data_IF_578493571526
#
_entry.id   IF_578493571526
#
_cell.length_a   1.000
_cell.length_b   1.000
_cell.length_c   1.000
_cell.angle_alpha   90.00
_cell.angle_beta   90.00
_cell.angle_gamma   90.00
#
_symmetry.space_group_name_H-M   'P 1'
#
loop_
_entity.id
_entity.type
_entity.pdbx_description
1 polymer ?
#
# COMPACT_ATOMS: atom_id res chain seq x y z
N UNK A 1 -24.46 8.35 -1.57
CA UNK A 1 -25.02 9.67 -0.80
C UNK A 1 -26.20 9.63 -0.06
N UNK A 2 -26.71 10.22 0.73
CA UNK A 2 -27.69 9.70 1.52
C UNK A 2 -28.22 11.56 1.89
N UNK A 3 -29.76 11.94 1.73
CA UNK A 3 -30.23 13.09 2.10
C UNK A 3 -30.78 12.66 3.70
N UNK A 4 -30.26 13.55 4.33
CA UNK A 4 -30.80 13.55 6.04
C UNK A 4 -32.03 14.51 6.01
N UNK A 5 -31.94 15.89 5.94
CA UNK A 5 -33.16 16.76 5.78
C UNK A 5 -32.48 17.94 4.61
N UNK A 6 -33.90 18.88 4.25
CA UNK A 6 -33.56 19.92 3.52
C UNK A 6 -34.61 20.73 3.48
N UNK A 7 -34.05 22.38 4.12
CA UNK A 7 -34.78 23.38 4.37
C UNK A 7 -34.56 24.46 3.05
N UNK A 8 -35.67 24.88 2.76
CA UNK A 8 -35.58 25.90 2.08
C UNK A 8 -36.52 27.46 3.24
N UNK A 9 -35.76 28.14 3.13
CA UNK A 9 -35.68 29.55 4.14
C UNK A 9 -34.86 30.69 3.20
N UNK A 10 -35.81 32.01 2.99
CA UNK A 10 -35.03 32.91 3.05
C UNK A 10 -34.80 32.66 0.91
N UNK A 11 -35.39 31.92 0.48
CA UNK A 11 -34.52 31.56 -1.12
C UNK A 11 -33.62 30.78 -1.03
N UNK A 12 -33.27 30.39 -0.14
CA UNK A 12 -31.62 29.20 0.30
C UNK A 12 -32.24 28.25 0.38
N UNK A 13 -31.62 27.23 -0.24
CA UNK A 13 -31.91 25.88 0.11
C UNK A 13 -31.06 25.00 0.74
N UNK A 14 -31.04 24.49 2.02
CA UNK A 14 -29.60 24.29 2.64
C UNK A 14 -30.20 22.45 2.80
N UNK A 15 -28.80 21.68 2.43
CA UNK A 15 -29.24 19.96 2.06
C UNK A 15 -28.21 19.34 3.60
N UNK A 16 -28.62 18.88 4.25
CA UNK A 16 -27.81 17.98 5.26
C UNK A 16 -27.79 16.84 4.35
N UNK A 17 -26.47 15.92 3.85
CA UNK A 17 -25.91 15.43 3.79
C UNK A 17 -25.16 14.51 4.31
N UNK A 18 -25.41 13.39 4.38
CA UNK A 18 -24.27 11.99 5.22
C UNK A 18 -24.11 11.44 4.08
N UNK A 19 -22.53 11.21 4.54
CA UNK A 19 -21.52 10.50 3.74
C UNK A 19 -21.23 9.16 4.23
N UNK A 20 -21.58 8.05 3.89
CA UNK A 20 -21.32 6.75 4.47
C UNK A 20 -20.02 6.48 4.07
N UNK A 21 -18.76 6.51 5.07
CA UNK A 21 -17.41 6.06 3.98
C UNK A 21 -17.90 4.83 4.69
N UNK A 22 -17.48 3.65 3.09
CA UNK A 22 -17.21 2.48 3.37
C UNK A 22 -16.20 2.09 4.27
N UNK A 23 -15.90 0.81 4.73
CA UNK A 23 -15.01 0.51 5.88
C UNK A 23 -13.81 -0.23 4.91
N UNK A 24 -14.03 -0.44 3.86
CA UNK A 24 -13.01 -0.30 2.49
C UNK A 24 -11.92 0.69 2.65
N UNK A 25 -12.23 2.44 3.20
CA UNK A 25 -11.43 3.45 2.91
C UNK A 25 -10.38 3.36 4.21
N UNK A 26 -10.45 2.22 5.02
CA UNK A 26 -9.91 2.47 6.39
C UNK A 26 -8.38 1.96 5.54
N UNK A 27 -7.57 2.76 5.80
CA UNK A 27 -6.16 2.51 5.42
C UNK A 27 -5.69 1.13 6.56
N UNK A 28 -5.47 -0.04 5.60
CA UNK A 28 -4.94 -1.56 6.22
C UNK A 28 -3.40 -1.53 6.24
N UNK A 29 -3.31 -1.62 7.65
CA UNK A 29 -1.56 -1.58 8.14
C UNK A 29 -1.47 -3.01 6.84
N UNK A 30 -0.05 -2.67 6.31
CA UNK A 30 0.45 -3.56 5.39
C UNK A 30 1.80 -4.23 7.37
N UNK A 31 1.81 -5.90 6.76
CA UNK A 31 2.54 -6.11 7.23
C UNK A 31 3.61 -6.32 6.25
N UNK A 32 4.89 -5.36 6.47
CA UNK A 32 6.31 -5.69 5.81
C UNK A 32 6.85 -6.65 6.73
N UNK A 33 6.73 -7.96 6.25
CA UNK A 33 7.48 -9.17 6.06
C UNK A 33 8.93 -9.33 5.74
N UNK A 34 9.84 -9.05 6.81
CA UNK A 34 11.23 -9.26 6.68
C UNK A 34 11.11 -10.54 7.41
N UNK A 35 10.98 -11.67 6.39
CA UNK A 35 10.89 -13.09 7.09
C UNK A 35 10.00 -13.60 6.01
N UNK A 36 10.71 -14.19 4.70
CA UNK A 36 10.77 -14.80 3.56
C UNK A 36 11.46 -14.28 2.49
N UNK A 37 12.79 -14.13 2.46
CA UNK A 37 14.01 -14.43 1.01
C UNK A 37 13.89 -15.60 0.70
N UNK A 38 13.28 -16.36 -0.07
CA UNK A 38 13.63 -17.63 -0.68
C UNK A 38 15.03 -16.54 -1.73
N UNK A 39 16.12 -17.01 -0.96
CA UNK A 39 17.26 -16.98 -1.32
C UNK A 39 17.50 -17.06 -3.06
N UNK A 40 17.28 -16.95 -3.84
CA UNK A 40 17.77 -17.16 -4.65
C UNK A 40 18.53 -16.05 -5.51
N UNK A 41 20.10 -16.21 -4.67
CA UNK A 41 21.27 -15.73 -5.22
C UNK A 41 21.71 -16.94 -6.27
N UNK A 42 21.11 -16.60 -7.07
CA UNK A 42 22.13 -17.40 -8.27
C UNK A 42 23.35 -16.40 -8.61
N UNK A 43 24.30 -16.81 -7.83
CA UNK A 43 25.86 -16.08 -7.54
C UNK A 43 26.54 -16.40 -9.14
N UNK A 44 26.64 -15.50 -9.87
CA UNK A 44 27.47 -15.44 -10.84
C UNK A 44 28.53 -15.69 -11.15
N UNK A 45 28.84 -16.56 -11.53
CA UNK A 45 30.74 -17.04 -11.36
C UNK A 45 31.21 -15.52 -11.89
N UNK A 46 32.17 -15.45 -11.08
CA UNK A 46 32.85 -14.62 -10.93
C UNK A 46 34.23 -15.96 -11.28
N UNK A 47 34.58 -15.89 -12.53
CA UNK A 47 35.95 -16.32 -12.80
C UNK A 47 37.25 -14.92 -12.90
N UNK A 48 38.25 -15.44 -11.95
CA UNK A 48 39.49 -14.41 -12.09
C UNK A 48 40.24 -14.63 -10.92
N UNK A 49 41.72 -15.56 -11.50
CA UNK A 49 42.34 -15.38 -10.60
C UNK A 49 42.87 -16.25 -9.35
N UNK A 50 43.49 -17.17 -9.41
CA UNK A 50 44.48 -17.92 -8.25
C UNK A 50 45.68 -18.20 -8.90
N UNK A 51 46.49 -17.57 -8.51
CA UNK A 51 48.16 -17.61 -9.50
C UNK A 51 48.65 -19.34 -8.58
N UNK A 52 49.80 -19.72 -9.18
CA UNK A 52 50.85 -20.35 -8.99
C UNK A 52 50.93 -21.41 -7.77
N UNK A 53 51.06 -22.13 -7.57
CA UNK A 53 52.33 -22.75 -6.97
C UNK A 53 52.46 -24.56 -7.64
N UNK A 54 53.55 -25.01 -8.39
CA UNK A 54 55.17 -24.96 -8.33
C UNK A 54 55.19 -25.30 -6.49
N UNK A 55 55.55 -26.91 -6.78
CA UNK A 55 56.87 -27.47 -5.99
C UNK A 55 56.51 -29.08 -6.31
#
# INVERSE_FOLDING_TARGET
MKIKAAKLENGLLSIDIVREIPEELKPRRISIGVGDTPTAATQITQDTDRARKAA
#
